data_IF_198040028192
#
_entry.id   IF_198040028192
#
_cell.length_a   1.000
_cell.length_b   1.000
_cell.length_c   1.000
_cell.angle_alpha   90.00
_cell.angle_beta   90.00
_cell.angle_gamma   90.00
#
_symmetry.space_group_name_H-M   'P 1'
#
loop_
_entity.id
_entity.type
_entity.pdbx_description
1 polymer ?
#
# COMPACT_ATOMS: atom_id res chain seq x y z
N UNK A 1 -20.07 -1.62 8.14
CA UNK A 1 -19.88 -2.88 7.34
C UNK A 1 -18.50 -2.59 6.89
N UNK A 2 -17.47 -3.05 6.77
CA UNK A 2 -16.33 -3.43 5.92
C UNK A 2 -16.74 -3.43 4.48
N UNK A 3 -15.91 -2.31 3.61
CA UNK A 3 -15.46 -1.80 2.69
C UNK A 3 -14.64 -2.20 1.60
N UNK A 4 -14.17 -2.50 0.38
CA UNK A 4 -12.84 -2.31 0.17
C UNK A 4 -13.52 -2.71 -1.65
N UNK A 5 -12.33 -1.34 -2.25
CA UNK A 5 -12.31 -1.88 -3.67
C UNK A 5 -11.01 -1.47 -4.07
N UNK A 6 -10.76 -1.96 -5.51
CA UNK A 6 -9.19 -1.73 -6.15
C UNK A 6 -9.41 -0.87 -6.90
N UNK A 7 -8.64 0.15 -7.03
CA UNK A 7 -8.09 1.62 -7.75
C UNK A 7 -6.51 1.30 -8.46
N UNK A 8 -6.71 2.22 -9.19
CA UNK A 8 -5.68 2.77 -10.14
C UNK A 8 -5.04 4.20 -9.24
N UNK A 9 -3.89 4.33 -9.31
CA UNK A 9 -3.77 5.79 -8.50
C UNK A 9 -2.99 6.68 -10.28
N UNK A 10 -4.38 7.67 -10.07
CA UNK A 10 -4.27 8.60 -11.41
C UNK A 10 -2.80 9.53 -11.00
N UNK A 11 -2.51 10.14 -10.47
CA UNK A 11 -2.03 11.10 -9.66
C UNK A 11 -1.79 12.33 -8.44
N UNK A 12 -1.15 13.33 -7.91
CA UNK A 12 -1.80 14.23 -7.20
C UNK A 12 -2.22 15.42 -7.50
N UNK A 13 -3.31 15.79 -6.93
CA UNK A 13 -3.36 17.41 -7.47
C UNK A 13 -3.58 17.86 -5.78
N UNK A 14 -4.35 19.18 -5.90
CA UNK A 14 -4.81 19.85 -4.89
C UNK A 14 -6.12 20.69 -5.43
N UNK A 15 -7.70 20.44 -3.90
CA UNK A 15 -8.36 20.77 -3.83
C UNK A 15 -8.37 22.19 -2.93
N UNK A 16 -9.05 23.21 -3.23
CA UNK A 16 -9.39 23.95 -2.45
C UNK A 16 -10.90 23.99 -1.43
N UNK A 17 -10.71 23.92 -0.40
CA UNK A 17 -11.72 24.16 0.13
C UNK A 17 -12.77 25.55 0.72
N UNK A 18 -13.75 25.33 1.35
CA UNK A 18 -14.43 26.48 0.50
C UNK A 18 -14.45 28.58 1.90
N UNK A 19 -13.25 27.46 2.42
CA UNK A 19 -12.48 28.80 3.92
C UNK A 19 -11.34 29.18 2.65
N UNK A 20 -10.92 28.60 1.22
CA UNK A 20 -9.78 28.37 0.42
C UNK A 20 -8.80 27.82 1.17
N UNK A 21 -8.51 27.35 1.99
CA UNK A 21 -7.51 26.12 2.37
C UNK A 21 -6.98 25.26 1.56
N UNK A 22 -5.81 25.24 1.25
CA UNK A 22 -5.25 24.02 -0.15
C UNK A 22 -5.48 22.41 0.65
N UNK A 23 -6.05 21.62 -0.14
CA UNK A 23 -5.95 19.57 0.39
C UNK A 23 -5.72 19.32 -1.04
N UNK A 24 -4.31 19.16 -0.46
CA UNK A 24 -3.58 17.82 -1.21
C UNK A 24 -4.11 16.35 -1.11
N UNK A 25 -4.67 16.01 -2.08
CA UNK A 25 -5.20 15.14 -2.66
C UNK A 25 -4.29 14.10 -3.62
N UNK A 26 -4.66 12.54 -3.74
CA UNK A 26 -4.37 11.77 -4.76
C UNK A 26 -5.62 11.06 -5.23
N UNK A 27 -5.61 11.35 -6.48
CA UNK A 27 -6.77 10.90 -7.24
C UNK A 27 -6.37 9.23 -7.38
N UNK A 28 -7.57 8.58 -7.62
CA UNK A 28 -7.80 7.32 -7.58
C UNK A 28 -8.53 6.71 -8.44
N UNK A 29 -8.36 6.10 -9.55
CA UNK A 29 -9.87 5.24 -10.27
C UNK A 29 -10.00 3.94 -9.97
N UNK A 30 -11.16 4.06 -9.02
CA UNK A 30 -11.97 3.33 -7.79
C UNK A 30 -12.74 2.65 -8.40
N UNK A 31 -12.34 1.52 -9.61
CA UNK A 31 -13.23 0.60 -10.06
C UNK A 31 -13.64 1.03 -11.38
N UNK A 32 -14.76 0.43 -12.28
CA UNK A 32 -15.65 -0.88 -11.77
C UNK A 32 -14.76 -1.95 -11.86
N UNK A 33 -14.97 -2.58 -10.93
CA UNK A 33 -14.30 -3.84 -9.93
C UNK A 33 -15.81 -5.09 -10.16
N UNK A 34 -15.24 -6.24 -10.63
CA UNK A 34 -16.04 -7.17 -10.50
C UNK A 34 -16.27 -8.22 -9.84
N UNK A 35 -17.17 -8.40 -8.93
CA UNK A 35 -16.86 -9.58 -8.11
C UNK A 35 -16.65 -11.14 -8.87
N UNK A 36 -15.73 -12.00 -8.75
CA UNK A 36 -15.07 -13.02 -9.37
C UNK A 36 -15.53 -13.86 -8.55
N UNK A 37 -15.34 -13.96 -7.41
CA UNK A 37 -15.35 -15.51 -6.12
C UNK A 37 -15.82 -14.89 -4.93
N UNK A 38 -16.83 -15.90 -4.54
CA UNK A 38 -17.17 -15.42 -2.81
C UNK A 38 -16.49 -16.35 -1.86
N UNK A 39 -16.02 -16.94 -1.52
CA UNK A 39 -15.55 -17.29 -0.38
C UNK A 39 -16.79 -17.34 1.28
N UNK A 40 -17.24 -18.45 1.55
CA UNK A 40 -18.01 -18.77 2.88
C UNK A 40 -16.96 -19.21 3.81
N UNK A 41 -17.58 -19.66 5.19
CA UNK A 41 -16.97 -20.24 5.96
C UNK A 41 -17.29 -21.63 5.70
N UNK A 42 -18.17 -22.09 4.97
CA UNK A 42 -18.06 -23.51 5.35
C UNK A 42 -17.55 -24.64 3.74
N UNK A 43 -17.21 -23.45 2.75
CA UNK A 43 -16.13 -23.82 1.67
C UNK A 43 -14.20 -23.87 1.54
N UNK A 44 -14.25 -22.38 2.30
CA UNK A 44 -13.15 -22.14 2.57
C UNK A 44 -12.29 -21.89 3.65
N UNK A 45 -13.43 -21.72 4.94
CA UNK A 45 -12.98 -21.56 6.00
C UNK A 45 -12.66 -20.15 7.28
N UNK A 46 -13.32 -19.21 5.81
CA UNK A 46 -13.21 -17.79 5.86
C UNK A 46 -14.29 -17.25 5.02
N UNK A 47 -14.36 -16.03 5.63
CA UNK A 47 -15.29 -14.98 4.78
C UNK A 47 -14.78 -14.03 3.54
N UNK A 48 -14.93 -14.01 2.41
CA UNK A 48 -13.86 -12.92 1.67
C UNK A 48 -14.67 -12.81 0.27
N UNK A 49 -14.31 -11.10 -0.39
CA UNK A 49 -15.13 -11.54 -1.79
C UNK A 49 -13.62 -11.26 -2.96
N UNK A 50 -13.44 -11.77 -3.83
CA UNK A 50 -12.29 -12.10 -4.61
C UNK A 50 -13.01 -11.11 -5.86
N UNK A 51 -12.01 -9.34 -5.82
CA UNK A 51 -12.89 -8.63 -6.84
C UNK A 51 -11.95 -8.62 -7.72
N UNK A 52 -12.03 -8.69 -9.31
CA UNK A 52 -10.83 -8.30 -10.77
C UNK A 52 -11.58 -6.62 -10.80
N UNK A 53 -10.29 -5.95 -11.46
CA UNK A 53 -9.78 -4.81 -11.89
C UNK A 53 -9.22 -4.49 -13.01
N UNK A 54 -9.58 -3.82 -13.52
CA UNK A 54 -8.95 -3.68 -15.10
C UNK A 54 -9.18 -5.03 -16.31
N UNK A 55 -9.46 -4.00 -17.32
CA UNK A 55 -9.92 -5.58 -18.13
C UNK A 55 -8.59 -6.23 -19.02
N UNK A 56 -8.73 -7.29 -19.75
CA UNK A 56 -7.70 -8.03 -20.10
C UNK A 56 -8.10 -8.81 -21.49
N UNK A 57 -7.60 -8.93 -22.47
CA UNK A 57 -7.43 -9.10 -23.78
C UNK A 57 -7.25 -11.24 -23.57
N UNK A 58 -8.79 -11.93 -24.11
CA UNK A 58 -8.46 -13.56 -23.14
C UNK A 58 -7.51 -13.79 -24.17
N UNK A 59 -6.93 -13.50 -24.86
CA UNK A 59 -5.34 -14.52 -25.49
C UNK A 59 -4.66 -14.25 -24.56
N UNK A 60 -4.46 -12.80 -23.47
CA UNK A 60 -2.92 -12.77 -22.37
C UNK A 60 -3.42 -13.28 -21.23
N UNK A 61 -4.26 -14.04 -21.24
CA UNK A 61 -4.56 -15.12 -20.03
C UNK A 61 -4.20 -16.35 -19.84
N UNK A 62 -3.87 -17.01 -19.15
CA UNK A 62 -3.43 -18.40 -19.02
C UNK A 62 -4.65 -19.27 -19.15
N UNK A 63 -5.03 -20.85 -19.00
CA UNK A 63 -6.09 -21.29 -19.22
C UNK A 63 -6.22 -21.91 -18.07
N UNK A 64 -5.32 -21.70 -16.75
CA UNK A 64 -5.86 -21.90 -15.40
C UNK A 64 -6.89 -20.75 -14.88
N UNK A 65 -6.36 -19.18 -15.78
CA UNK A 65 -7.27 -17.74 -15.45
C UNK A 65 -7.79 -17.97 -15.96
N UNK A 66 -8.46 -18.45 -17.04
CA UNK A 66 -9.21 -18.51 -18.07
C UNK A 66 -10.14 -19.30 -17.31
N UNK A 67 -10.04 -20.53 -16.93
CA UNK A 67 -10.97 -21.04 -16.45
C UNK A 67 -11.24 -20.47 -15.30
N UNK A 68 -10.95 -19.79 -14.15
CA UNK A 68 -11.51 -19.16 -13.23
C UNK A 68 -12.58 -18.42 -13.50
N UNK A 69 -12.19 -17.54 -14.47
CA UNK A 69 -13.18 -16.62 -15.38
C UNK A 69 -14.12 -17.03 -15.46
N UNK A 70 -14.49 -18.42 -16.12
CA UNK A 70 -15.16 -18.73 -16.74
C UNK A 70 -16.18 -19.64 -15.87
N UNK A 71 -15.39 -20.16 -14.91
CA UNK A 71 -16.81 -20.18 -13.79
C UNK A 71 -17.21 -19.64 -13.05
N UNK A 72 -16.78 -18.61 -12.92
CA UNK A 72 -17.85 -17.02 -12.64
C UNK A 72 -18.50 -16.61 -13.70
N UNK A 73 -18.78 -16.92 -14.68
CA UNK A 73 -18.91 -16.78 -15.98
C UNK A 73 -18.73 -14.96 -16.46
N UNK A 74 -17.28 -14.13 -16.21
CA UNK A 74 -17.24 -12.90 -15.67
C UNK A 74 -15.98 -13.03 -16.99
N UNK A 75 -15.91 -11.59 -17.51
CA UNK A 75 -14.84 -11.35 -18.32
C UNK A 75 -13.59 -11.88 -17.85
N UNK A 76 -12.38 -11.77 -18.25
CA UNK A 76 -11.27 -11.70 -17.56
C UNK A 76 -10.96 -10.03 -16.97
N UNK A 77 -10.79 -10.47 -16.17
CA UNK A 77 -9.82 -9.01 -15.28
C UNK A 77 -8.15 -8.95 -15.09
N UNK A 78 -7.57 -7.92 -14.98
CA UNK A 78 -6.13 -7.90 -15.05
C UNK A 78 -5.21 -8.05 -13.40
N UNK A 79 -5.87 -7.54 -12.94
CA UNK A 79 -5.67 -7.76 -11.38
C UNK A 79 -6.95 -8.28 -10.03
N UNK A 80 -6.59 -9.25 -9.55
CA UNK A 80 -7.89 -10.08 -8.83
C UNK A 80 -6.95 -9.20 -7.07
N UNK A 81 -8.07 -9.06 -6.17
CA UNK A 81 -7.55 -8.88 -4.96
C UNK A 81 -8.74 -9.58 -4.30
N UNK A 82 -8.34 -9.75 -2.69
CA UNK A 82 -9.63 -10.41 -2.32
C UNK A 82 -9.50 -9.64 -0.82
N UNK A 83 -10.87 -8.89 -0.83
CA UNK A 83 -11.01 -8.47 1.38
C UNK A 83 -11.91 -9.48 1.88
N UNK A 84 -11.52 -9.42 3.39
CA UNK A 84 -11.55 -10.12 4.11
C UNK A 84 -13.31 -8.95 4.47
N UNK A 85 -14.04 -9.55 4.56
CA UNK A 85 -15.22 -9.41 4.94
C UNK A 85 -15.99 -9.35 6.11
N UNK A 86 -17.33 -8.88 7.53
CA UNK A 86 -17.99 -9.61 7.73
C UNK A 86 -18.88 -10.23 7.31
N UNK A 87 -19.73 -9.87 6.24
CA UNK A 87 -20.49 -10.63 6.04
C UNK A 87 -20.30 -10.34 4.28
N UNK A 88 -20.49 -11.56 3.67
CA UNK A 88 -20.59 -11.45 2.04
C UNK A 88 -22.02 -11.68 1.72
N UNK A 89 -23.08 -12.41 2.41
CA UNK A 89 -24.54 -12.37 1.66
C UNK A 89 -24.81 -11.07 0.75
N UNK A 90 -24.82 -10.26 1.01
CA UNK A 90 -25.37 -8.55 0.12
C UNK A 90 -24.55 -9.06 -1.15
N UNK A 91 -23.28 -10.04 -1.23
CA UNK A 91 -22.77 -9.51 -3.18
C UNK A 91 -22.40 -10.92 -3.78
N UNK A 92 -22.76 -10.78 -4.38
CA UNK A 92 -23.16 -11.78 -5.64
C UNK A 92 -22.03 -12.02 -6.59
N UNK A 93 -21.92 -13.03 -7.17
CA UNK A 93 -20.46 -12.76 -8.49
C UNK A 93 -21.64 -12.57 -9.71
N UNK A 94 -20.31 -11.78 -10.05
CA UNK A 94 -20.88 -10.58 -11.52
C UNK A 94 -21.37 -9.19 -11.01
N UNK A 95 -21.41 -9.43 -9.90
CA UNK A 95 -21.84 -7.62 -9.19
C UNK A 95 -20.43 -6.76 -9.32
N UNK A 96 -20.85 -5.43 -10.40
CA UNK A 96 -19.83 -4.41 -10.24
C UNK A 96 -19.90 -3.52 -8.98
N UNK A 97 -18.65 -3.20 -8.63
CA UNK A 97 -18.85 -2.32 -7.77
C UNK A 97 -17.85 -1.10 -8.35
N UNK A 98 -18.29 0.25 -7.77
CA UNK A 98 -17.90 1.27 -8.16
C UNK A 98 -17.64 2.23 -7.28
N UNK A 99 -17.06 3.60 -7.64
CA UNK A 99 -16.65 4.67 -6.49
C UNK A 99 -17.58 5.01 -5.56
N UNK A 100 -19.14 4.67 -5.70
CA UNK A 100 -19.87 5.23 -4.39
C UNK A 100 -19.86 4.22 -3.69
N UNK A 101 -19.22 3.21 -3.79
CA UNK A 101 -18.79 2.31 -2.39
C UNK A 101 -18.47 3.40 -0.74
N UNK A 102 -17.84 4.28 -1.48
CA UNK A 102 -17.98 5.64 -0.37
C UNK A 102 -18.08 6.87 -0.63
N UNK A 103 -18.38 7.70 0.55
CA UNK A 103 -18.75 8.50 0.59
C UNK A 103 -17.69 9.70 0.98
N UNK A 104 -17.92 11.23 0.91
CA UNK A 104 -16.61 12.10 1.03
C UNK A 104 -16.97 12.14 2.97
N UNK A 105 -15.99 12.43 3.27
CA UNK A 105 -15.50 12.47 4.90
C UNK A 105 -15.55 11.05 5.30
N UNK A 106 -15.69 9.35 4.11
CA UNK A 106 -14.93 8.36 4.84
C UNK A 106 -13.72 7.98 5.22
N UNK A 107 -13.21 7.48 6.39
CA UNK A 107 -11.91 7.23 6.47
C UNK A 107 -11.25 5.74 6.02
N UNK A 108 -10.24 5.79 5.17
CA UNK A 108 -10.33 4.64 4.58
C UNK A 108 -8.45 4.70 4.84
N UNK A 109 -8.40 3.22 4.86
CA UNK A 109 -6.95 2.73 4.33
C UNK A 109 -6.20 2.09 3.27
N UNK A 110 -4.88 2.91 2.97
CA UNK A 110 -4.78 2.64 0.99
C UNK A 110 -3.56 2.10 1.85
N UNK A 111 -3.61 0.79 0.95
CA UNK A 111 -2.47 -0.35 0.74
C UNK A 111 -2.10 -0.38 -0.76
N UNK A 112 -0.67 -0.69 -1.10
CA UNK A 112 -0.21 -0.39 -2.54
C UNK A 112 1.47 -0.56 -2.39
N UNK A 113 1.91 -0.88 -3.45
CA UNK A 113 3.13 -1.38 -3.69
C UNK A 113 3.98 -0.16 -3.78
N UNK A 114 5.10 0.45 -2.91
CA UNK A 114 6.21 1.69 -2.48
C UNK A 114 7.03 1.43 -3.76
N UNK A 115 7.32 2.65 -4.20
CA UNK A 115 8.65 3.24 -5.44
C UNK A 115 9.63 2.03 -4.62
N UNK A 116 10.47 1.97 -5.59
CA UNK A 116 11.67 0.99 -5.24
C UNK A 116 12.87 2.29 -5.14
N UNK A 117 13.81 1.83 -3.91
CA UNK A 117 14.79 2.31 -3.67
C UNK A 117 16.11 2.14 -4.22
N UNK A 118 15.83 1.22 -5.04
CA UNK A 118 17.19 -0.07 -4.76
C UNK A 118 17.97 -0.63 -3.32
N UNK A 119 18.75 -1.00 -3.80
CA UNK A 119 19.93 -0.83 -3.15
C UNK A 119 20.37 0.32 -1.86
N UNK A 120 19.94 0.19 -0.33
CA UNK A 120 20.30 1.26 0.23
C UNK A 120 21.06 0.67 1.72
N UNK A 121 21.62 1.79 1.76
CA UNK A 121 22.38 1.63 2.79
C UNK A 121 21.71 1.60 4.28
N UNK A 122 22.19 1.35 5.36
CA UNK A 122 21.60 0.72 6.49
C UNK A 122 20.68 1.91 7.01
N UNK A 123 20.75 3.39 7.34
CA UNK A 123 20.39 4.66 7.86
C UNK A 123 19.16 4.64 7.07
N UNK A 124 19.32 4.92 5.29
CA UNK A 124 18.15 4.96 4.66
C UNK A 124 17.34 4.18 4.35
N UNK A 125 17.30 2.70 4.49
CA UNK A 125 16.55 1.50 4.27
C UNK A 125 15.94 1.37 5.72
N UNK A 126 16.48 1.68 7.07
CA UNK A 126 15.38 1.38 8.33
C UNK A 126 15.32 2.51 8.92
N UNK A 127 14.80 3.62 8.33
CA UNK A 127 15.40 5.37 8.51
C UNK A 127 13.71 5.66 8.55
N UNK A 128 12.89 5.21 8.21
CA UNK A 128 11.02 5.32 8.04
C UNK A 128 10.61 4.26 8.12
N UNK A 129 9.53 3.86 9.10
CA UNK A 129 8.43 2.88 9.02
C UNK A 129 7.45 4.07 9.52
N UNK A 130 6.33 4.44 9.10
CA UNK A 130 5.57 5.35 9.41
C UNK A 130 5.32 7.01 8.74
N UNK A 131 4.38 7.33 8.10
CA UNK A 131 4.22 8.34 7.92
C UNK A 131 4.90 9.48 6.78
N UNK A 132 4.69 10.01 5.57
CA UNK A 132 5.40 10.52 4.44
C UNK A 132 6.10 11.24 5.33
N UNK A 133 7.14 11.66 6.40
CA UNK A 133 7.53 13.13 6.23
C UNK A 133 8.72 13.26 5.34
N UNK A 134 8.99 14.60 5.08
CA UNK A 134 9.63 15.54 4.65
C UNK A 134 10.59 14.69 4.65
N UNK A 135 11.29 13.62 3.25
CA UNK A 135 12.68 13.33 3.30
C UNK A 135 13.75 14.11 4.25
N UNK A 136 14.92 13.91 5.24
CA UNK A 136 15.56 14.53 5.80
C UNK A 136 16.91 13.90 5.77
N UNK A 137 17.17 13.63 4.29
CA UNK A 137 18.22 12.97 3.75
C UNK A 137 18.96 11.99 4.21
N UNK A 138 20.21 11.53 4.14
CA UNK A 138 20.91 10.56 4.42
C UNK A 138 20.86 11.07 6.76
N UNK A 139 20.76 10.02 6.70
CA UNK A 139 20.61 10.28 8.74
C UNK A 139 21.68 9.25 9.19
N UNK A 140 22.25 9.51 9.91
CA UNK A 140 23.03 8.43 10.37
C UNK A 140 22.19 7.63 11.91
N UNK A 141 22.69 6.32 12.20
CA UNK A 141 22.15 5.70 13.15
C UNK A 141 22.07 6.90 14.45
N UNK A 142 22.84 7.67 14.79
CA UNK A 142 22.90 8.73 15.67
C UNK A 142 21.33 9.29 15.54
N UNK A 143 21.02 9.95 15.01
CA UNK A 143 19.66 10.80 14.77
C UNK A 143 18.41 9.72 14.38
N UNK A 144 18.98 8.97 14.22
CA UNK A 144 17.64 7.66 13.81
C UNK A 144 17.22 6.79 15.09
N UNK A 145 18.10 6.12 15.63
CA UNK A 145 18.23 5.49 16.81
C UNK A 145 18.67 5.79 18.06
N UNK A 146 18.99 6.77 18.40
CA UNK A 146 19.58 8.09 19.16
C UNK A 146 20.85 7.41 20.01
N UNK A 147 21.64 6.39 18.83
CA UNK A 147 22.81 6.56 19.49
C UNK A 147 23.74 7.40 19.49
N UNK A 148 24.78 6.78 20.39
CA UNK A 148 25.86 7.98 20.66
C UNK A 148 26.91 7.80 19.16
N UNK A 149 27.22 9.72 19.04
CA UNK A 149 27.98 9.58 18.13
C UNK A 149 29.83 9.43 18.19
N UNK A 150 30.30 8.76 18.02
CA UNK A 150 32.00 9.29 17.92
C UNK A 150 32.41 10.51 17.66
N UNK A 151 33.57 10.59 18.20
CA UNK A 151 34.20 12.24 18.00
C UNK A 151 34.44 11.97 16.80
N UNK A 152 34.58 13.04 15.91
CA UNK A 152 34.95 13.05 14.67
C UNK A 152 37.02 13.53 14.71
N UNK A 153 37.14 13.58 15.63
CA UNK A 153 38.73 13.96 16.38
C UNK A 153 39.41 12.93 16.95
N UNK A 154 40.85 12.94 16.88
CA UNK A 154 41.92 12.04 17.49
C UNK A 154 41.95 10.18 17.17
N UNK A 155 41.92 10.48 15.70
CA UNK A 155 41.89 9.01 14.76
C UNK A 155 40.53 8.55 14.75
N UNK A 156 39.56 9.09 14.69
CA UNK A 156 38.01 8.54 14.71
C UNK A 156 38.18 8.07 13.09
N UNK A 157 38.71 9.31 12.30
CA UNK A 157 38.79 9.05 10.71
C UNK A 157 37.06 8.96 10.26
N UNK A 158 36.50 8.75 8.95
CA UNK A 158 35.35 9.36 8.60
C UNK A 158 34.14 8.03 9.05
N UNK A 159 34.76 7.17 10.21
CA UNK A 159 33.97 6.61 10.70
C UNK A 159 32.65 6.67 11.74
N UNK A 160 32.73 7.60 12.05
CA UNK A 160 31.87 8.35 13.42
C UNK A 160 30.35 8.10 12.28
N UNK A 161 29.69 7.83 11.56
CA UNK A 161 28.10 7.66 10.91
C UNK A 161 27.99 5.71 10.57
N UNK A 162 29.01 5.40 10.92
CA UNK A 162 28.65 3.90 10.23
C UNK A 162 27.64 3.21 11.38
N UNK A 163 27.70 2.17 10.44
CA UNK A 163 26.74 0.97 11.36
C UNK A 163 27.43 0.51 12.92
N UNK A 164 28.48 0.37 12.95
CA UNK A 164 29.14 0.04 14.24
C UNK A 164 29.76 -1.67 13.64
N UNK A 165 30.01 -2.36 15.23
CA UNK A 165 30.14 -3.87 15.09
C UNK A 165 29.31 -4.66 14.70
N UNK A 166 29.54 -5.75 13.94
CA UNK A 166 28.01 -6.74 13.99
C UNK A 166 28.58 -7.65 14.79
N UNK A 167 28.85 -7.34 16.16
CA UNK A 167 28.91 -8.64 17.64
C UNK A 167 30.26 -8.73 17.78
N UNK A 168 30.52 -9.75 19.02
CA UNK A 168 31.49 -10.32 19.52
C UNK A 168 31.98 -11.57 18.49
N UNK A 169 33.33 -11.91 18.48
CA UNK A 169 34.08 -13.09 17.51
C UNK A 169 33.56 -14.18 18.13
N UNK A 170 34.13 -14.88 18.93
CA UNK A 170 33.74 -16.33 19.71
C UNK A 170 32.39 -16.74 19.95
N UNK A 171 31.75 -15.92 21.10
CA UNK A 171 30.45 -15.78 21.37
C UNK A 171 29.58 -14.69 21.27
N UNK A 172 28.49 -14.84 20.47
CA UNK A 172 27.96 -15.57 19.79
C UNK A 172 28.06 -16.65 18.17
N UNK A 173 29.46 -16.56 17.83
CA UNK A 173 29.78 -16.48 16.26
C UNK A 173 29.16 -16.41 15.22
N UNK A 174 28.23 -15.27 15.57
CA UNK A 174 27.32 -15.09 14.38
C UNK A 174 26.50 -13.67 14.72
N UNK A 175 25.89 -13.15 13.39
CA UNK A 175 25.48 -11.90 13.52
C UNK A 175 24.00 -12.10 14.19
N UNK A 176 23.47 -11.71 14.79
CA UNK A 176 21.86 -11.74 15.06
C UNK A 176 20.78 -11.38 13.99
N UNK A 177 19.95 -12.20 14.45
CA UNK A 177 18.86 -11.81 13.56
C UNK A 177 17.89 -10.65 13.60
N UNK A 178 17.82 -9.58 12.81
CA UNK A 178 17.48 -8.46 12.72
C UNK A 178 18.35 -7.62 12.87
N UNK A 179 19.59 -7.99 12.95
CA UNK A 179 20.44 -6.64 12.64
C UNK A 179 20.37 -6.10 11.55
N UNK A 180 20.54 -4.39 11.38
CA UNK A 180 19.89 -3.43 10.97
C UNK A 180 21.26 -3.35 9.60
N UNK A 181 21.31 -4.21 8.57
CA UNK A 181 22.42 -4.21 7.58
C UNK A 181 21.47 -3.21 6.47
N UNK A 182 22.49 -2.45 5.54
CA UNK A 182 22.24 -2.32 4.27
C UNK A 182 21.64 -3.21 2.76
N UNK A 183 20.75 -3.02 2.31
CA UNK A 183 20.17 -3.71 1.58
C UNK A 183 18.93 -2.97 0.57
N UNK A 184 18.28 -4.35 -0.26
CA UNK A 184 17.00 -3.40 -0.97
C UNK A 184 15.91 -2.84 -0.34
N UNK A 185 15.71 -1.39 -0.43
CA UNK A 185 14.66 -0.38 -0.20
C UNK A 185 13.90 -0.17 -1.05
N UNK A 186 12.21 0.01 -0.45
CA UNK A 186 10.93 0.42 -1.25
C UNK A 186 10.48 -1.30 -2.23
N UNK A 187 9.91 -1.01 -3.36
CA UNK A 187 8.65 -1.86 -3.90
C UNK A 187 8.57 -3.20 -2.56
N UNK A 188 7.97 -2.21 -2.07
CA UNK A 188 7.20 -3.56 -0.98
C UNK A 188 5.85 -2.92 -0.47
N UNK A 189 4.99 -3.87 -0.19
CA UNK A 189 3.42 -3.42 -0.09
C UNK A 189 3.30 -2.87 1.32
N UNK A 190 2.93 -1.33 1.63
CA UNK A 190 2.86 -0.58 2.34
C UNK A 190 1.23 0.18 2.54
N UNK A 191 0.71 -0.21 3.82
CA UNK A 191 -0.70 0.42 4.04
C UNK A 191 -0.41 2.11 4.67
N UNK A 192 -0.79 2.76 3.71
CA UNK A 192 -1.05 4.15 4.48
C UNK A 192 -2.84 4.40 4.95
N UNK A 193 -2.79 4.46 6.33
CA UNK A 193 -4.04 4.58 7.72
C UNK A 193 -4.82 6.06 7.79
N UNK A 194 -6.03 6.08 7.60
CA UNK A 194 -6.39 6.80 8.32
C UNK A 194 -6.60 8.14 7.46
N UNK A 195 -6.79 7.48 6.16
CA UNK A 195 -6.76 9.01 5.18
C UNK A 195 -8.63 9.58 4.59
N UNK A 196 -8.80 10.74 4.78
CA UNK A 196 -9.98 11.00 4.91
C UNK A 196 -10.31 11.11 3.10
N UNK A 197 -11.77 10.66 2.46
CA UNK A 197 -12.16 11.09 1.39
C UNK A 197 -12.58 12.21 1.17
N UNK A 198 -12.00 12.92 0.60
CA UNK A 198 -12.71 14.50 -0.27
C UNK A 198 -14.06 14.50 -0.86
N UNK A 199 -13.38 13.94 -1.59
CA UNK A 199 -14.78 13.95 -2.97
C UNK A 199 -14.62 12.69 -3.59
N UNK A 200 -15.87 12.45 -3.84
CA UNK A 200 -16.32 10.96 -5.00
C UNK A 200 -16.78 11.71 -6.31
N UNK A 201 -16.34 10.98 -7.37
CA UNK A 201 -17.06 11.35 -8.63
C UNK A 201 -17.59 10.29 -9.05
N UNK A 202 -18.46 9.64 -9.07
CA UNK A 202 -19.34 8.70 -9.22
C UNK A 202 -19.21 8.66 -11.40
N UNK A 203 -19.66 9.11 -11.95
CA UNK A 203 -19.57 9.58 -13.31
C UNK A 203 -18.37 8.73 -13.98
N UNK A 204 -17.20 9.63 -13.15
CA UNK A 204 -15.64 8.98 -13.91
C UNK A 204 -14.98 8.22 -12.98
N UNK A 205 -15.70 7.42 -11.98
CA UNK A 205 -14.97 6.11 -11.00
C UNK A 205 -14.16 6.95 -10.10
N UNK A 206 -13.56 8.14 -9.51
CA UNK A 206 -12.92 8.83 -9.15
C UNK A 206 -12.99 9.34 -7.60
N UNK A 207 -12.50 8.74 -6.80
CA UNK A 207 -11.87 8.85 -5.72
C UNK A 207 -10.77 9.60 -5.11
N UNK A 208 -10.88 11.06 -4.38
CA UNK A 208 -10.09 11.96 -3.86
C UNK A 208 -9.97 11.66 -2.59
N UNK A 209 -8.49 11.42 -2.54
CA UNK A 209 -8.19 11.10 -1.00
C UNK A 209 -7.35 11.99 -0.62
N UNK A 210 -7.20 12.74 0.58
CA UNK A 210 -6.31 13.47 1.23
C UNK A 210 -4.92 12.92 1.72
N UNK A 211 -4.03 13.61 1.47
CA UNK A 211 -2.58 13.06 1.04
C UNK A 211 -1.92 12.49 0.14
N UNK A 212 -0.62 11.54 0.71
CA UNK A 212 0.05 10.54 -0.46
C UNK A 212 -0.86 9.23 0.10
N UNK A 213 -0.70 8.95 -1.41
CA UNK A 213 -0.88 7.47 -1.55
C UNK A 213 0.19 6.48 -1.89
N UNK A 214 0.75 5.23 -1.37
CA UNK A 214 1.65 4.56 -2.31
C UNK A 214 1.93 4.29 -3.58
N UNK A 215 2.93 4.23 -4.23
CA UNK A 215 3.53 4.43 -5.44
C UNK A 215 3.70 5.30 -6.37
N UNK A 216 4.05 4.91 -7.33
CA UNK A 216 3.45 5.56 -8.99
C UNK A 216 2.66 5.87 -9.18
N UNK A 217 2.42 7.24 -10.34
CA UNK A 217 1.37 7.05 -11.50
C UNK A 217 1.19 5.67 -12.17
N UNK A 218 -0.10 5.29 -11.94
CA UNK A 218 -0.27 3.81 -12.65
C UNK A 218 -0.36 2.50 -11.70
N UNK A 219 0.32 3.12 -10.56
CA UNK A 219 0.20 1.70 -9.71
C UNK A 219 -1.29 1.24 -8.97
N UNK A 220 -1.46 -0.10 -8.88
CA UNK A 220 -2.56 -0.37 -8.55
C UNK A 220 -2.67 -0.43 -6.85
N UNK A 221 -3.53 0.00 -6.47
CA UNK A 221 -4.03 0.40 -4.94
C UNK A 221 -5.07 -0.51 -4.89
N UNK A 222 -5.35 -0.77 -3.27
CA UNK A 222 -6.28 -1.28 -2.38
C UNK A 222 -7.18 -0.31 -1.41
N UNK A 223 -8.42 -0.05 -1.34
CA UNK A 223 -8.67 0.83 -0.39
C UNK A 223 -9.90 0.10 0.25
N UNK A 224 -9.89 0.54 1.71
CA UNK A 224 -11.08 -0.57 2.15
C UNK A 224 -11.36 0.09 3.79
N UNK A 225 -12.07 0.65 4.60
CA UNK A 225 -12.53 1.08 5.83
C UNK A 225 -11.14 1.11 6.52
N UNK A 226 -11.20 2.16 7.42
CA UNK A 226 -9.93 2.31 7.73
C UNK A 226 -10.74 1.16 9.72
N UNK A 227 -9.40 0.80 10.17
CA UNK A 227 -9.13 -0.23 10.91
C UNK A 227 -8.88 0.78 12.40
N UNK A 228 -8.54 2.66 12.25
CA UNK A 228 -8.43 3.20 13.13
C UNK A 228 -9.18 4.32 13.21
N UNK A 229 -10.39 4.16 12.60
CA UNK A 229 -11.59 5.45 12.68
C UNK A 229 -12.23 5.33 13.66
#
# INVERSE_FOLDING_TARGET
MVKGIIGKKVGMTQLFDENGKVIPVTVIEAGPCTVVQKKTVESDGYQAVQLGFGEVSAKKVNKAAAGHFKKANVAPKKTLREFRLEDVSAMNVGDVLKADVFAAGDKVDVAGVSKGRGYQGVIKRFGQQGGVSKGKGYQGVIKRYGLHRLRESHGTGPVARHAGSNGSTSTPSRVFPGKRLPGHMGFVRVTVQNLTVVKVDTENNLIAVKGAVPGSKGTIVTLANSVKA
#
